data_IF_633630572645
#
_entry.id   IF_633630572645
#
_cell.length_a   1.000
_cell.length_b   1.000
_cell.length_c   1.000
_cell.angle_alpha   90.00
_cell.angle_beta   90.00
_cell.angle_gamma   90.00
#
_symmetry.space_group_name_H-M   'P 1'
#
loop_
_entity.id
_entity.type
_entity.pdbx_description
1 polymer ?
#
# COMPACT_ATOMS: atom_id res chain seq x y z
N UNK A 1 9.31 1.40 -9.64
CA UNK A 1 8.80 1.18 -10.58
C UNK A 1 9.28 1.85 -11.47
N UNK A 2 10.05 3.18 -12.11
CA UNK A 2 10.07 3.46 -13.43
C UNK A 2 11.32 3.15 -14.48
N UNK A 3 12.00 2.57 -13.33
CA UNK A 3 13.26 1.08 -14.46
C UNK A 3 12.47 -0.03 -14.89
N UNK A 4 11.78 -0.11 -14.17
CA UNK A 4 10.54 -1.43 -14.85
C UNK A 4 9.14 -1.02 -15.70
N UNK A 5 9.54 -0.26 -16.30
CA UNK A 5 8.10 0.58 -16.99
C UNK A 5 8.30 -0.52 -18.53
N UNK A 6 7.20 -0.73 -18.20
CA UNK A 6 6.65 -2.04 -19.21
C UNK A 6 6.57 -3.96 -18.63
N UNK A 7 6.94 -3.82 -17.29
CA UNK A 7 7.25 -5.22 -16.94
C UNK A 7 6.99 -5.20 -15.86
N UNK A 8 6.01 -4.46 -15.10
CA UNK A 8 5.34 -4.50 -14.26
C UNK A 8 3.49 -4.36 -14.24
N UNK A 9 3.01 -5.42 -14.10
CA UNK A 9 1.62 -5.15 -14.73
C UNK A 9 0.70 -4.96 -13.78
N UNK A 10 1.22 -5.23 -12.21
CA UNK A 10 0.54 -5.23 -11.46
C UNK A 10 1.16 -4.91 -9.75
N UNK A 11 0.48 -4.02 -9.10
CA UNK A 11 1.17 -3.74 -7.46
C UNK A 11 0.28 -3.90 -6.37
N UNK A 12 0.97 -4.37 -5.10
CA UNK A 12 -0.03 -4.54 -4.09
C UNK A 12 0.07 -3.49 -3.28
N UNK A 13 -0.73 -2.68 -2.68
CA UNK A 13 -0.49 -1.18 -2.02
C UNK A 13 -1.26 -1.44 -0.62
N UNK A 14 0.28 -1.76 -0.04
CA UNK A 14 0.00 -2.07 1.83
C UNK A 14 0.71 -0.44 2.27
N UNK A 15 -0.11 -0.15 3.60
CA UNK A 15 1.07 0.71 4.27
C UNK A 15 1.18 0.38 5.95
N UNK A 16 2.17 0.80 6.14
CA UNK A 16 3.03 0.51 7.92
C UNK A 16 2.68 1.71 8.88
N UNK A 17 2.04 1.43 10.31
CA UNK A 17 1.77 2.57 11.23
C UNK A 17 3.48 3.10 11.25
N UNK A 18 3.07 4.15 11.74
CA UNK A 18 4.10 5.15 12.15
C UNK A 18 4.68 4.20 13.26
N UNK A 19 6.21 4.79 13.31
CA UNK A 19 6.61 3.88 14.48
C UNK A 19 6.93 2.59 15.12
N UNK A 20 7.26 1.86 13.77
CA UNK A 20 8.02 1.18 13.14
C UNK A 20 9.56 1.07 13.01
N UNK A 21 10.16 0.28 13.73
CA UNK A 21 11.62 0.52 13.37
C UNK A 21 12.02 -0.31 12.25
N UNK A 22 12.02 0.43 11.18
CA UNK A 22 12.64 -0.19 10.27
C UNK A 22 13.92 -0.01 9.67
N UNK A 23 15.10 -0.99 8.65
CA UNK A 23 14.34 -2.07 8.28
C UNK A 23 14.04 -3.52 9.12
N UNK A 24 13.14 -3.93 8.71
CA UNK A 24 12.57 -5.20 9.84
C UNK A 24 12.44 -6.54 8.13
N UNK A 25 12.77 -7.59 8.95
CA UNK A 25 12.85 -8.55 7.15
C UNK A 25 12.92 -9.82 7.91
N UNK A 26 12.35 -10.09 9.33
CA UNK A 26 11.90 -11.17 9.97
C UNK A 26 10.27 -11.12 9.83
N UNK A 27 10.06 -10.81 11.74
CA UNK A 27 8.19 -10.50 12.01
C UNK A 27 8.64 -8.75 12.14
N UNK A 28 7.09 -8.23 12.06
CA UNK A 28 6.45 -7.29 12.74
C UNK A 28 5.65 -7.19 13.68
N UNK A 29 5.24 -6.65 14.34
CA UNK A 29 4.38 -6.73 15.54
C UNK A 29 2.94 -6.66 14.75
N UNK A 30 2.26 -6.91 15.56
CA UNK A 30 0.67 -8.03 14.95
C UNK A 30 0.08 -6.26 14.54
N UNK A 31 0.26 -5.20 14.83
CA UNK A 31 -0.58 -3.99 15.02
C UNK A 31 0.64 -3.32 14.12
N UNK A 32 1.31 -3.84 12.71
CA UNK A 32 2.74 -2.97 12.41
C UNK A 32 1.93 -2.45 10.91
N UNK A 33 0.83 -2.86 10.65
CA UNK A 33 -0.03 -2.27 9.12
C UNK A 33 -0.99 -1.76 9.36
N UNK A 34 -1.34 -0.37 8.85
CA UNK A 34 -2.38 0.53 8.91
C UNK A 34 -3.13 1.01 7.46
N UNK A 35 -4.15 0.98 7.38
CA UNK A 35 -5.22 1.44 6.34
C UNK A 35 -4.18 2.51 5.01
N UNK A 36 -4.17 2.17 4.27
CA UNK A 36 -3.72 3.28 3.30
C UNK A 36 -4.30 4.71 3.54
N UNK A 37 -3.26 5.83 3.43
CA UNK A 37 -3.42 7.09 3.67
C UNK A 37 -3.31 7.57 5.15
N UNK A 38 -3.29 6.14 6.66
CA UNK A 38 -2.84 6.53 7.78
C UNK A 38 -2.11 6.16 8.22
N UNK A 39 -1.35 5.11 7.19
CA UNK A 39 -0.04 4.95 7.54
C UNK A 39 0.78 5.57 7.04
N UNK A 40 2.29 5.58 6.80
CA UNK A 40 3.63 6.28 6.35
C UNK A 40 4.35 6.21 5.01
N UNK A 41 3.64 5.49 4.15
CA UNK A 41 3.79 5.22 2.86
C UNK A 41 3.70 6.23 2.08
N UNK A 42 3.87 6.97 0.49
CA UNK A 42 3.35 7.92 0.00
C UNK A 42 2.67 7.53 -0.81
N UNK A 43 1.24 7.08 -0.38
CA UNK A 43 0.46 6.45 -2.32
C UNK A 43 0.03 7.26 -2.94
N UNK A 44 0.21 8.60 -3.39
CA UNK A 44 -0.32 9.60 -4.49
C UNK A 44 0.97 9.17 -5.49
N UNK A 45 2.14 9.86 -5.12
CA UNK A 45 3.72 9.51 -5.97
C UNK A 45 4.09 8.31 -6.14
N UNK A 46 2.91 7.29 -5.27
CA UNK A 46 3.49 5.56 -5.83
C UNK A 46 2.38 5.36 -7.30
N UNK A 47 1.19 6.13 -6.88
CA UNK A 47 0.28 5.70 -7.76
C UNK A 47 0.42 6.15 -9.03
N UNK A 48 0.55 7.64 -9.44
CA UNK A 48 1.45 8.37 -10.52
C UNK A 48 2.30 7.95 -11.03
N UNK A 49 3.10 7.47 -10.55
CA UNK A 49 4.75 6.17 -10.90
C UNK A 49 4.43 5.17 -11.69
N UNK A 50 3.28 4.61 -11.02
CA UNK A 50 2.66 3.22 -11.53
C UNK A 50 1.76 3.42 -12.89
N UNK A 51 1.16 4.35 -12.67
CA UNK A 51 0.48 4.71 -14.22
C UNK A 51 1.47 4.72 -15.19
N UNK A 52 2.46 5.62 -15.10
CA UNK A 52 3.07 6.28 -15.84
C UNK A 52 4.34 5.10 -16.53
N UNK A 53 4.73 4.01 -15.41
CA UNK A 53 4.94 2.93 -15.82
C UNK A 53 4.40 1.62 -16.68
N UNK A 54 3.47 2.02 -16.76
CA UNK A 54 1.92 1.34 -17.66
C UNK A 54 1.31 0.02 -16.47
N UNK A 55 1.49 0.36 -15.04
CA UNK A 55 0.99 -0.10 -14.38
C UNK A 55 -0.95 -1.02 -14.67
N UNK A 56 -1.65 -2.03 -14.74
CA UNK A 56 -2.64 -2.07 -15.47
C UNK A 56 -3.83 -2.22 -13.81
N UNK A 57 -3.34 -2.90 -12.84
CA UNK A 57 -3.86 -3.10 -11.43
C UNK A 57 -3.41 -2.35 -10.48
N UNK A 58 -3.55 -2.01 -9.40
CA UNK A 58 -3.50 -1.82 -7.97
C UNK A 58 -4.53 -2.61 -7.17
N UNK A 59 -3.74 -3.27 -6.01
CA UNK A 59 -4.58 -4.39 -5.10
C UNK A 59 -4.73 -4.20 -3.36
N UNK A 60 -5.26 -3.67 -3.41
CA UNK A 60 -5.82 -3.02 -1.82
C UNK A 60 -4.96 -4.48 -1.19
N UNK A 61 -3.95 -4.53 0.21
CA UNK A 61 -3.42 -5.73 0.85
C UNK A 61 -3.53 -5.07 2.08
N UNK A 62 -3.60 -5.70 3.20
CA UNK A 62 -3.76 -5.56 4.53
C UNK A 62 -3.26 -6.30 5.32
N UNK A 63 -2.02 -6.94 5.47
CA UNK A 63 -2.11 -7.86 6.97
C UNK A 63 -2.41 -7.51 7.98
N UNK A 64 -2.71 -8.86 8.64
CA UNK A 64 -3.07 -8.95 10.39
C UNK A 64 -4.16 -7.44 10.18
N UNK A 65 -5.57 -7.83 9.85
CA UNK A 65 -6.37 -7.07 10.21
C UNK A 65 -7.68 -7.47 11.32
N UNK A 66 -8.24 -6.94 12.02
CA UNK A 66 -9.43 -7.82 13.33
C UNK A 66 -10.39 -7.71 12.38
N UNK A 67 -10.79 -6.17 11.23
CA UNK A 67 -11.94 -6.27 10.74
C UNK A 67 -11.32 -5.96 9.05
N UNK A 68 -11.02 -7.14 8.43
CA UNK A 68 -10.68 -7.22 7.11
C UNK A 68 -11.48 -6.35 5.76
N UNK A 69 -13.27 -6.69 6.46
CA UNK A 69 -13.89 -5.79 4.93
C UNK A 69 -14.07 -4.20 5.48
N UNK A 70 -13.61 -3.74 6.94
CA UNK A 70 -13.78 -2.63 7.27
C UNK A 70 -12.64 -1.93 6.82
N UNK A 71 -11.53 -2.44 6.87
CA UNK A 71 -10.21 -1.98 6.43
C UNK A 71 -9.69 -1.97 4.80
N UNK A 72 -10.19 -2.60 4.17
CA UNK A 72 -10.33 -2.72 2.63
C UNK A 72 -11.16 -1.58 2.51
N UNK A 73 -12.43 -1.35 3.09
CA UNK A 73 -13.12 -0.34 2.59
C UNK A 73 -12.36 1.16 2.71
N UNK A 74 -11.60 1.37 4.19
CA UNK A 74 -11.47 2.40 4.37
C UNK A 74 -9.89 2.86 3.31
N UNK A 75 -9.22 2.21 2.96
CA UNK A 75 -8.40 1.88 2.06
C UNK A 75 -8.76 2.54 0.83
N UNK A 76 -9.66 1.80 -0.41
CA UNK A 76 -10.42 1.89 -0.51
C UNK A 76 -11.08 3.56 -1.03
N UNK A 77 -11.65 3.83 -0.01
CA UNK A 77 -12.22 5.73 -0.01
C UNK A 77 -10.88 6.88 0.31
N UNK A 78 -9.67 5.99 0.63
CA UNK A 78 -9.00 7.11 0.69
C UNK A 78 -8.46 7.12 -0.82
N UNK A 79 -7.85 5.67 -1.34
CA UNK A 79 -7.37 5.78 -2.71
C UNK A 79 -8.35 6.79 -4.02
N UNK A 80 -9.69 6.76 -3.57
CA UNK A 80 -10.80 7.49 -4.40
C UNK A 80 -10.50 9.01 -4.11
N UNK A 81 -9.79 9.22 -3.46
CA UNK A 81 -9.45 11.18 -3.63
C UNK A 81 -8.41 10.92 -4.37
N UNK A 82 -7.35 10.14 -4.57
CA UNK A 82 -6.18 10.70 -5.14
C UNK A 82 -6.39 10.79 -6.95
#
# INVERSE_FOLDING_TARGET
>A
IKKLKGRVSQLHLKDLKKGIDLPEFGSVPKDAFQELGEGIIPMEPIIQAAQKAGVAHCHVEQDQSPDPIASINQSIKHLATL
#
